data_IF_423637278026
#
_entry.id   IF_423637278026
#
_cell.length_a   1.000
_cell.length_b   1.000
_cell.length_c   1.000
_cell.angle_alpha   90.00
_cell.angle_beta   90.00
_cell.angle_gamma   90.00
#
_symmetry.space_group_name_H-M   'P 1'
#
loop_
_entity.id
_entity.type
_entity.pdbx_description
1 polymer ?
#
# COMPACT_ATOMS: atom_id res chain seq x y z
N UNK A 1 23.48 -6.05 -7.56
CA UNK A 1 23.53 -5.85 -6.26
C UNK A 1 23.95 -6.30 -4.79
N UNK A 2 24.91 -5.95 -4.46
CA UNK A 2 25.40 -6.53 -2.99
C UNK A 2 24.88 -6.08 -1.96
N UNK A 3 23.96 -6.67 -1.04
CA UNK A 3 23.52 -6.04 -0.17
C UNK A 3 24.58 -5.79 1.30
N UNK A 4 24.31 -4.81 1.82
CA UNK A 4 25.26 -4.40 2.71
C UNK A 4 25.42 -5.03 3.80
N UNK A 5 24.49 -6.28 3.90
CA UNK A 5 24.43 -7.01 5.30
C UNK A 5 25.55 -7.70 5.33
N UNK A 6 26.82 -7.43 4.32
CA UNK A 6 28.35 -8.32 4.54
C UNK A 6 28.91 -6.94 5.37
N UNK A 7 28.81 -6.14 5.82
CA UNK A 7 29.52 -5.13 6.73
C UNK A 7 29.07 -5.07 7.77
N UNK A 8 28.21 -6.03 8.23
CA UNK A 8 27.63 -5.92 9.91
C UNK A 8 28.04 -7.39 10.40
N UNK A 9 28.43 -7.27 11.52
CA UNK A 9 29.12 -8.37 12.75
C UNK A 9 27.52 -9.45 12.71
N UNK A 10 27.60 -10.61 12.60
CA UNK A 10 26.60 -11.25 13.11
C UNK A 10 25.18 -10.87 14.39
N UNK A 11 25.55 -10.85 15.30
CA UNK A 11 24.95 -9.85 15.99
C UNK A 11 24.54 -8.36 15.54
N UNK A 12 24.97 -7.79 14.66
CA UNK A 12 24.19 -6.64 14.23
C UNK A 12 22.69 -7.03 13.62
N UNK A 13 23.73 -7.97 12.41
CA UNK A 13 22.86 -7.95 11.53
C UNK A 13 21.37 -9.34 12.12
N UNK A 14 21.51 -10.05 13.20
CA UNK A 14 20.68 -10.60 13.99
C UNK A 14 19.31 -9.63 14.66
N UNK A 15 20.42 -8.34 15.07
CA UNK A 15 19.51 -7.44 16.12
C UNK A 15 18.70 -6.79 14.68
N UNK A 16 19.49 -6.19 13.72
CA UNK A 16 18.48 -5.92 12.26
C UNK A 16 16.97 -6.67 12.31
N UNK A 17 17.33 -8.12 11.60
CA UNK A 17 16.40 -8.70 11.23
C UNK A 17 15.35 -9.38 12.10
N UNK A 18 15.76 -8.93 13.19
CA UNK A 18 14.72 -9.12 14.29
C UNK A 18 13.79 -7.44 14.91
N UNK A 19 13.85 -6.44 14.07
CA UNK A 19 13.18 -5.59 14.30
C UNK A 19 11.97 -5.71 13.64
N UNK A 20 10.89 -4.88 13.99
CA UNK A 20 9.40 -4.72 13.52
C UNK A 20 8.98 -3.16 13.70
N UNK A 21 8.82 -2.39 12.75
CA UNK A 21 7.97 -0.97 12.62
C UNK A 21 6.59 -1.31 12.17
N UNK A 22 5.62 0.03 12.61
CA UNK A 22 4.62 0.54 12.55
C UNK A 22 4.62 2.10 11.91
N UNK A 23 4.59 1.79 10.55
CA UNK A 23 5.44 2.85 9.70
C UNK A 23 3.70 3.57 9.28
N UNK A 24 3.16 4.90 9.96
CA UNK A 24 2.45 5.83 9.58
C UNK A 24 2.81 6.46 7.88
N UNK A 25 1.68 6.52 6.74
CA UNK A 25 1.84 7.83 6.27
C UNK A 25 0.24 8.22 5.65
N UNK A 26 0.13 9.66 5.20
CA UNK A 26 -1.10 10.20 4.76
C UNK A 26 -0.44 10.44 3.46
N UNK A 27 -1.08 9.92 2.56
CA UNK A 27 -0.88 10.29 1.37
C UNK A 27 -1.92 11.46 0.62
N UNK A 28 -1.29 12.19 0.14
CA UNK A 28 -1.67 13.12 -0.86
C UNK A 28 -3.26 12.96 -1.84
N UNK A 29 -4.37 13.82 -1.05
CA UNK A 29 -5.83 12.87 -1.31
C UNK A 29 -6.53 14.68 -1.73
N UNK A 30 -7.07 14.38 -2.93
CA UNK A 30 -7.92 15.70 -3.17
C UNK A 30 -9.59 15.77 -2.44
N UNK A 31 -9.94 16.96 -2.55
CA UNK A 31 -11.05 16.85 -1.50
C UNK A 31 -12.49 16.75 -2.64
N UNK A 32 -12.67 15.84 -3.07
CA UNK A 32 -13.66 15.48 -4.34
C UNK A 32 -13.94 14.46 -4.16
N UNK A 33 -15.44 14.08 -5.09
CA UNK A 33 -15.81 12.51 -5.51
C UNK A 33 -15.03 12.14 -6.51
N UNK A 34 -14.61 11.15 -5.95
CA UNK A 34 -13.86 9.64 -7.09
C UNK A 34 -14.74 9.37 -8.03
N UNK A 35 -14.21 8.34 -9.09
CA UNK A 35 -14.73 7.29 -10.22
C UNK A 35 -14.11 6.30 -9.80
N UNK A 36 -14.79 5.32 -10.73
CA UNK A 36 -13.78 3.89 -10.82
C UNK A 36 -12.55 4.01 -11.52
N UNK A 37 -11.98 3.47 -11.69
CA UNK A 37 -10.49 3.62 -11.79
C UNK A 37 -9.02 4.96 -11.60
N UNK A 38 -10.05 6.20 -11.21
CA UNK A 38 -9.39 7.26 -10.78
C UNK A 38 -8.12 7.09 -9.78
N UNK A 39 -7.12 7.42 -9.93
CA UNK A 39 -5.94 8.21 -9.25
C UNK A 39 -6.18 8.19 -7.52
N UNK A 40 -6.69 7.65 -6.64
CA UNK A 40 -6.89 8.24 -5.36
C UNK A 40 -5.79 9.06 -5.06
N UNK A 41 -4.74 8.80 -4.76
CA UNK A 41 -3.53 8.97 -4.50
C UNK A 41 -2.08 8.79 -5.46
N UNK A 42 -1.34 9.90 -5.90
CA UNK A 42 -0.25 9.12 -6.37
C UNK A 42 1.21 8.83 -5.55
N UNK A 43 2.14 8.19 -6.56
CA UNK A 43 3.19 7.45 -5.44
C UNK A 43 3.32 8.47 -4.37
N UNK A 44 3.55 7.78 -3.20
CA UNK A 44 3.86 7.97 -1.90
C UNK A 44 5.00 7.40 -1.37
N UNK A 45 5.73 8.39 -0.13
CA UNK A 45 7.13 7.67 0.17
C UNK A 45 6.32 6.69 1.78
N UNK A 46 6.94 5.56 1.39
CA UNK A 46 6.87 5.05 3.16
C UNK A 46 8.60 4.67 3.24
N UNK A 47 8.79 5.63 4.35
CA UNK A 47 10.11 6.35 4.42
C UNK A 47 10.55 5.31 5.19
N UNK A 48 12.07 4.39 5.44
CA UNK A 48 12.77 3.56 6.30
C UNK A 48 12.03 1.94 6.14
N UNK A 49 11.03 1.78 4.82
CA UNK A 49 10.50 0.62 4.69
C UNK A 49 11.56 -0.61 4.50
N UNK A 50 12.61 -0.28 4.67
CA UNK A 50 13.71 -1.60 4.67
C UNK A 50 14.62 -1.02 6.04
N UNK A 51 15.42 -1.97 6.27
CA UNK A 51 15.78 -1.91 7.65
C UNK A 51 17.64 -0.82 7.31
N UNK A 52 18.22 -1.10 6.03
CA UNK A 52 19.09 -0.36 5.01
C UNK A 52 19.09 0.02 3.73
N UNK A 53 19.91 0.65 3.21
CA UNK A 53 20.04 1.12 1.96
C UNK A 53 20.33 -0.38 0.88
N UNK A 54 18.85 -0.46 0.11
CA UNK A 54 19.22 -1.72 -1.00
C UNK A 54 18.56 -2.76 -0.02
N UNK A 55 17.88 -3.37 1.21
CA UNK A 55 17.91 -4.21 2.11
C UNK A 55 16.36 -4.73 1.98
N UNK A 56 15.61 -5.75 2.21
CA UNK A 56 14.31 -6.70 1.79
C UNK A 56 13.60 -6.10 3.65
N UNK A 57 12.27 -6.13 2.94
CA UNK A 57 11.51 -6.73 4.37
C UNK A 57 10.15 -7.22 4.19
N UNK A 58 9.09 -7.58 4.76
CA UNK A 58 8.21 -7.97 4.89
C UNK A 58 7.43 -7.29 5.05
N UNK A 59 6.49 -6.94 4.33
CA UNK A 59 4.73 -6.17 4.87
C UNK A 59 4.05 -7.67 5.19
N UNK A 60 3.95 -7.32 6.63
CA UNK A 60 2.70 -7.98 7.37
C UNK A 60 1.46 -7.77 7.68
N UNK A 61 0.99 -6.95 7.78
CA UNK A 61 -0.49 -5.86 7.74
C UNK A 61 -0.68 -4.98 6.82
N UNK A 62 -1.29 -3.90 6.61
CA UNK A 62 -1.75 -2.84 6.46
C UNK A 62 -3.46 -2.77 6.99
N UNK A 63 -3.19 -1.08 7.97
CA UNK A 63 -4.25 -0.66 8.34
C UNK A 63 -4.49 0.55 7.63
N UNK A 64 -5.79 0.82 7.38
CA UNK A 64 -6.40 2.06 6.34
C UNK A 64 -7.34 2.76 7.21
N UNK A 65 -6.93 3.92 8.07
CA UNK A 65 -8.39 4.87 8.91
C UNK A 65 -8.23 5.39 7.97
N UNK A 66 -9.86 5.73 8.03
CA UNK A 66 -10.41 6.71 6.75
C UNK A 66 -11.75 8.02 7.88
N UNK A 67 -11.29 8.99 7.84
CA UNK A 67 -12.46 9.19 8.29
C UNK A 67 -13.73 9.94 7.70
N UNK A 68 -13.72 9.56 6.15
CA UNK A 68 -15.08 9.37 5.48
C UNK A 68 -16.00 8.25 5.77
N UNK A 69 -17.06 8.31 5.78
CA UNK A 69 -18.02 7.35 5.98
C UNK A 69 -18.23 6.59 4.30
N UNK A 70 -17.72 7.19 3.74
CA UNK A 70 -17.75 5.98 2.41
C UNK A 70 -17.31 4.96 2.18
N UNK A 71 -18.08 3.78 1.80
CA UNK A 71 -16.94 2.61 1.43
C UNK A 71 -16.58 2.51 0.22
N UNK A 72 -15.40 2.24 -0.41
CA UNK A 72 -14.49 2.12 -1.35
C UNK A 72 -13.96 0.63 -1.83
N UNK A 73 -13.39 0.41 -2.97
CA UNK A 73 -12.93 -0.79 -3.24
C UNK A 73 -11.24 -0.10 -3.80
N UNK A 74 -10.48 -0.40 -3.59
CA UNK A 74 -9.40 0.23 -4.06
C UNK A 74 -8.00 -1.11 -4.30
N UNK A 75 -7.00 -0.41 -5.17
CA UNK A 75 -5.81 -1.50 -5.63
C UNK A 75 -4.76 -0.57 -5.12
N UNK A 76 -3.81 -0.93 -4.45
CA UNK A 76 -2.51 -0.40 -3.85
C UNK A 76 -1.32 -1.19 -4.41
N UNK A 77 -0.23 -0.09 -4.98
CA UNK A 77 0.44 -1.01 -5.90
C UNK A 77 1.75 -0.46 -5.09
N UNK A 78 2.55 -1.09 -4.96
CA UNK A 78 4.44 -1.00 -4.56
C UNK A 78 5.31 -0.92 -5.44
N UNK A 79 6.53 0.12 -5.48
CA UNK A 79 7.77 0.14 -6.27
C UNK A 79 8.70 0.63 -5.34
N UNK A 80 10.22 0.07 -6.29
CA UNK A 80 11.48 0.62 -5.66
C UNK A 80 11.81 1.75 -5.99
N UNK A 81 11.08 2.50 -7.08
CA UNK A 81 10.81 3.33 -7.61
C UNK A 81 10.12 4.84 -7.75
N UNK A 82 10.18 6.21 -7.76
CA UNK A 82 9.54 7.21 -7.03
C UNK A 82 8.90 7.09 -8.78
N UNK A 83 7.83 6.52 -9.38
CA UNK A 83 7.36 7.04 -10.47
C UNK A 83 5.72 7.11 -10.56
N UNK A 84 5.57 7.96 -11.29
CA UNK A 84 3.68 8.81 -11.21
C UNK A 84 3.09 7.39 -11.70
N UNK A 85 1.56 7.57 -10.96
CA UNK A 85 0.51 6.89 -11.76
C UNK A 85 -0.37 7.24 -12.35
N UNK A 86 0.15 8.62 -12.38
CA UNK A 86 -1.09 9.78 -12.82
C UNK A 86 -1.40 10.75 -12.21
N UNK A 87 -2.56 11.64 -12.78
CA UNK A 87 -2.93 12.60 -11.95
C UNK A 87 -4.21 12.55 -11.23
N UNK A 88 -3.75 12.90 -9.84
CA UNK A 88 -5.34 12.45 -8.81
C UNK A 88 -6.67 12.89 -9.29
N UNK A 89 -7.51 11.91 -8.77
CA UNK A 89 -8.70 12.36 -9.43
C UNK A 89 -8.61 12.21 -10.68
N UNK A 90 -8.51 11.25 -11.50
CA UNK A 90 -8.73 11.09 -13.33
C UNK A 90 -7.81 9.55 -13.09
N UNK A 91 -7.98 9.07 -14.70
CA UNK A 91 -8.18 7.66 -14.65
C UNK A 91 -6.34 7.53 -14.61
N UNK A 92 -6.07 6.73 -14.35
CA UNK A 92 -4.69 5.50 -13.93
C UNK A 92 -3.84 5.57 -15.70
N UNK A 93 -2.97 6.22 -15.49
CA UNK A 93 -1.85 6.67 -16.64
C UNK A 93 -0.92 6.37 -17.05
N UNK A 94 -0.36 5.48 -16.05
CA UNK A 94 1.12 4.88 -16.26
C UNK A 94 1.65 4.23 -17.62
N UNK A 95 2.43 4.90 -17.99
CA UNK A 95 3.19 3.89 -19.13
C UNK A 95 3.19 2.57 -18.99
N UNK A 96 3.43 1.51 -19.72
CA UNK A 96 4.54 0.47 -19.77
C UNK A 96 5.76 0.78 -19.66
N UNK A 97 6.69 1.52 -20.09
CA UNK A 97 7.60 2.34 -19.83
C UNK A 97 8.03 2.61 -18.65
N UNK A 98 7.28 3.24 -17.81
CA UNK A 98 6.92 4.28 -16.66
C UNK A 98 6.50 2.86 -15.45
N UNK A 99 5.46 1.82 -15.62
CA UNK A 99 5.80 0.56 -14.83
C UNK A 99 7.11 -0.47 -14.81
N UNK A 100 7.36 -0.43 -16.14
CA UNK A 100 9.11 -1.23 -15.98
C UNK A 100 10.04 -0.57 -14.98
N UNK A 101 10.09 0.64 -15.13
CA UNK A 101 10.91 1.66 -14.58
C UNK A 101 10.79 1.70 -12.57
N UNK A 102 9.60 1.86 -13.01
CA UNK A 102 8.67 2.24 -11.70
C UNK A 102 9.72 0.62 -10.82
N UNK A 103 10.11 -0.16 -10.83
CA UNK A 103 10.36 -2.04 -10.23
C UNK A 103 9.05 -1.97 -9.63
N UNK A 104 7.66 -2.66 -10.13
CA UNK A 104 7.01 -2.86 -9.37
C UNK A 104 7.25 -4.31 -8.47
N UNK A 105 6.72 -4.43 -6.93
CA UNK A 105 6.93 -4.96 -6.39
C UNK A 105 5.89 -6.09 -5.94
N UNK A 106 4.82 -5.14 -6.00
CA UNK A 106 2.89 -6.18 -5.96
C UNK A 106 2.29 -5.38 -6.20
N UNK A 107 0.67 -5.37 -6.10
CA UNK A 107 -0.25 -5.01 -5.44
C UNK A 107 -0.81 -5.73 -4.72
N UNK A 108 -1.71 -5.22 -4.12
CA UNK A 108 -3.20 -5.69 -2.65
C UNK A 108 -4.28 -4.95 -3.15
N UNK A 109 -4.97 -5.46 -3.31
CA UNK A 109 -6.86 -4.88 -3.42
C UNK A 109 -7.18 -5.24 -1.85
N UNK A 110 -8.21 -3.96 -2.26
CA UNK A 110 -8.75 -3.77 -0.64
C UNK A 110 -10.49 -3.74 -1.41
N UNK A 111 -11.18 -4.44 -0.98
CA UNK A 111 -12.88 -5.23 -0.92
C UNK A 111 -13.09 -4.46 0.64
N UNK A 112 -13.33 -3.43 0.16
CA UNK A 112 -14.07 -1.98 0.79
C UNK A 112 -15.50 -2.78 2.10
N UNK A 113 -15.94 -3.67 1.29
CA UNK A 113 -17.61 -4.42 2.21
C UNK A 113 -16.79 -5.75 3.34
N UNK A 114 -15.53 -6.35 3.17
CA UNK A 114 -15.49 -7.57 3.35
C UNK A 114 -14.26 -7.16 4.32
N UNK A 115 -13.20 -6.12 4.64
CA UNK A 115 -12.70 -5.21 5.13
C UNK A 115 -13.16 -4.56 6.31
N UNK A 116 -13.89 -3.57 6.15
CA UNK A 116 -13.81 -2.77 7.04
C UNK A 116 -14.19 -2.79 8.37
N UNK A 117 -14.28 -1.84 9.45
CA UNK A 117 -15.15 -1.77 10.61
C UNK A 117 -15.25 -0.02 10.53
N UNK A 118 -16.72 0.13 11.52
CA UNK A 118 -16.81 1.35 11.74
C UNK A 118 -17.01 1.54 13.29
N UNK A 119 -15.90 1.91 14.01
CA UNK A 119 -15.99 2.56 15.48
C UNK A 119 -16.71 3.75 15.48
N UNK A 120 -16.88 4.54 14.69
CA UNK A 120 -17.24 5.87 14.65
C UNK A 120 -18.35 6.56 13.33
N UNK A 121 -17.93 7.31 12.89
CA UNK A 121 -18.15 8.15 11.85
C UNK A 121 -17.00 7.99 10.33
N UNK A 122 -16.12 7.26 10.67
CA UNK A 122 -15.35 6.73 9.61
C UNK A 122 -15.12 5.58 9.68
N UNK A 123 -14.09 4.97 9.03
CA UNK A 123 -13.83 3.56 8.83
C UNK A 123 -12.15 3.14 8.67
N UNK A 124 -12.42 1.56 9.52
CA UNK A 124 -10.79 0.95 9.54
C UNK A 124 -10.86 -0.14 8.91
N UNK A 125 -10.11 -0.65 7.94
CA UNK A 125 -9.90 -1.34 6.85
C UNK A 125 -8.53 -2.08 7.52
N UNK A 126 -8.69 -3.12 7.62
CA UNK A 126 -7.04 -4.09 8.04
C UNK A 126 -6.91 -5.74 7.02
N UNK A 127 -6.14 -5.73 6.49
CA UNK A 127 -5.66 -6.08 5.81
C UNK A 127 -4.42 -7.36 6.43
N UNK A 128 -4.76 -8.38 6.32
CA UNK A 128 -3.41 -9.75 7.39
C UNK A 128 -3.43 -10.78 6.53
N UNK A 129 -2.12 -10.97 7.16
CA UNK A 129 -1.97 -12.47 6.44
C UNK A 129 -2.57 -13.71 7.05
N UNK A 130 -2.74 -14.37 6.35
CA UNK A 130 -4.19 -15.58 6.04
C UNK A 130 -5.16 -15.08 6.42
N UNK A 131 -5.72 -13.80 5.85
CA UNK A 131 -7.31 -13.76 5.67
C UNK A 131 -8.03 -14.63 4.63
N UNK A 132 -8.58 -15.80 5.14
CA UNK A 132 -9.44 -16.47 3.90
C UNK A 132 -10.65 -15.40 3.52
N UNK A 133 -10.94 -15.70 2.55
CA UNK A 133 -12.38 -15.03 1.81
C UNK A 133 -13.36 -15.55 2.55
N UNK A 134 -14.35 -14.60 3.24
CA UNK A 134 -15.79 -15.17 3.50
C UNK A 134 -16.22 -15.71 2.40
N UNK A 135 -17.19 -16.89 2.93
CA UNK A 135 -18.27 -17.77 1.92
C UNK A 135 -19.09 -16.77 0.65
N UNK A 136 -18.27 -16.97 -0.69
CA UNK A 136 -19.14 -16.62 -1.40
C UNK A 136 -17.95 -15.53 -2.42
N UNK A 137 -16.72 -15.04 -1.83
CA UNK A 137 -16.27 -14.29 -2.47
C UNK A 137 -15.19 -14.96 -3.50
N UNK A 138 -15.33 -14.53 -4.40
CA UNK A 138 -15.30 -15.46 -6.30
C UNK A 138 -13.74 -15.43 -6.26
N UNK A 139 -12.86 -14.54 -5.57
CA UNK A 139 -11.32 -14.16 -5.49
C UNK A 139 -10.83 -14.28 -3.83
N UNK A 140 -10.12 -15.27 -3.17
CA UNK A 140 -9.06 -15.03 -2.28
C UNK A 140 -7.54 -15.14 -2.47
N UNK A 141 -7.20 -13.82 -2.89
CA UNK A 141 -5.84 -13.34 -2.93
C UNK A 141 -5.30 -13.68 -1.65
N UNK A 142 -4.09 -14.56 -1.46
CA UNK A 142 -3.39 -14.11 -0.05
C UNK A 142 -2.19 -13.31 -0.80
N UNK A 143 -2.45 -11.88 -0.01
CA UNK A 143 -2.06 -10.44 -0.22
C UNK A 143 -0.82 -10.57 0.53
N UNK A 144 -0.90 -11.06 1.62
CA UNK A 144 0.39 -10.00 2.13
C UNK A 144 0.82 -12.20 2.90
N UNK A 145 2.03 -11.98 3.53
CA UNK A 145 3.14 -10.72 3.05
C UNK A 145 3.70 -10.60 1.89
N UNK A 146 3.78 -9.26 1.80
CA UNK A 146 4.85 -9.03 0.64
C UNK A 146 5.83 -8.63 0.78
N UNK A 147 6.74 -8.83 0.20
CA UNK A 147 8.22 -8.77 0.41
C UNK A 147 8.49 -7.74 -0.49
N UNK A 148 9.60 -6.49 0.23
CA UNK A 148 9.94 -5.52 -0.29
C UNK A 148 11.25 -5.02 -0.19
N UNK A 149 11.85 -4.58 -1.26
CA UNK A 149 13.11 -4.70 -1.66
C UNK A 149 12.97 -2.67 -2.07
N UNK A 150 13.99 -2.32 -1.46
CA UNK A 150 14.20 -0.44 -2.00
C UNK A 150 15.45 -0.45 -3.06
N UNK A 151 15.64 0.38 -3.56
CA UNK A 151 16.81 0.63 -4.21
C UNK A 151 18.33 0.75 -3.53
N UNK A 152 19.31 0.43 -4.53
CA UNK A 152 20.54 0.43 -3.76
C UNK A 152 21.61 0.97 -2.75
N UNK A 153 20.58 2.37 -2.83
CA UNK A 153 21.12 3.42 -1.87
C UNK A 153 19.53 4.90 -1.55
N UNK A 154 18.79 3.76 -1.56
CA UNK A 154 17.22 3.99 -0.75
C UNK A 154 17.22 2.53 0.14
N UNK A 155 16.37 3.35 1.68
CA UNK A 155 15.66 2.08 2.30
C UNK A 155 14.15 2.42 2.22
N UNK A 156 13.66 3.59 0.97
CA UNK A 156 11.98 3.79 1.21
C UNK A 156 11.60 2.87 0.11
N UNK A 157 10.17 2.42 -0.02
CA UNK A 157 9.17 2.00 -0.67
C UNK A 157 8.43 3.24 -1.42
N UNK A 158 7.97 3.09 -2.80
CA UNK A 158 6.58 4.35 -2.86
C UNK A 158 5.98 2.96 -3.16
N UNK A 159 4.65 3.89 -2.69
CA UNK A 159 2.91 3.12 -3.62
C UNK A 159 2.30 4.33 -3.64
N UNK A 160 0.97 3.76 -4.28
CA UNK A 160 0.25 4.41 -5.02
C UNK A 160 -0.99 3.65 -5.31
N UNK A 161 -1.95 4.54 -4.71
CA UNK A 161 -3.56 4.16 -4.99
C UNK A 161 -4.35 4.06 -5.88
N UNK A 162 -5.58 2.83 -6.54
CA UNK A 162 -6.45 3.66 -7.18
C UNK A 162 -7.80 3.16 -6.91
N UNK A 163 -8.98 4.55 -7.06
CA UNK A 163 -10.15 3.44 -6.43
C UNK A 163 -10.27 2.47 -8.09
N UNK A 164 -10.66 0.77 -7.46
CA UNK A 164 -11.12 -0.22 -8.22
C UNK A 164 -12.37 -0.87 -7.94
N UNK A 165 -13.31 -1.03 -8.70
CA UNK A 165 -13.93 -1.67 -8.67
C UNK A 165 -14.27 -2.76 -9.95
N UNK A 166 -13.44 -4.33 -9.67
CA UNK A 166 -14.10 -5.53 -10.90
C UNK A 166 -15.47 -5.74 -10.51
N UNK A 167 -16.19 -5.67 -9.49
CA UNK A 167 -16.92 -7.07 -9.34
C UNK A 167 -18.62 -6.11 -8.65
N UNK A 168 -18.00 -5.27 -8.24
CA UNK A 168 -19.21 -4.02 -7.38
C UNK A 168 -19.46 -2.94 -7.46
N UNK A 169 -20.61 -2.28 -8.46
CA UNK A 169 -20.55 -0.78 -8.92
C UNK A 169 -20.71 0.14 -7.78
N UNK A 170 -21.42 -0.53 -6.98
CA UNK A 170 -21.58 0.23 -5.36
C UNK A 170 -20.77 0.97 -4.99
N UNK A 171 -19.62 0.47 -4.55
CA UNK A 171 -18.16 1.29 -4.01
C UNK A 171 -17.29 2.16 -4.86
N UNK A 172 -17.65 2.58 -5.94
CA UNK A 172 -16.92 2.85 -6.91
C UNK A 172 -16.74 4.59 -6.83
N UNK A 173 -17.71 5.12 -6.03
CA UNK A 173 -17.60 6.35 -6.29
C UNK A 173 -17.42 7.22 -4.62
N UNK A 174 -16.75 6.84 -4.22
CA UNK A 174 -16.24 7.46 -2.94
C UNK A 174 -15.96 8.89 -2.77
N UNK A 175 -16.13 9.98 -1.81
CA UNK A 175 -16.21 10.97 -1.70
C UNK A 175 -15.20 10.96 -0.05
N UNK A 176 -13.97 11.81 -0.43
CA UNK A 176 -13.03 12.57 0.44
C UNK A 176 -13.03 13.63 0.71
N UNK A 177 -12.25 14.27 1.67
CA UNK A 177 -11.81 15.42 2.07
C UNK A 177 -10.10 14.81 2.11
N UNK A 178 -9.27 16.57 1.92
CA UNK A 178 -8.32 16.68 2.27
C UNK A 178 -7.26 16.13 3.39
N UNK A 179 -6.65 15.20 3.66
CA UNK A 179 -6.17 14.08 4.89
C UNK A 179 -7.18 13.27 5.46
N UNK A 180 -8.47 12.60 5.02
CA UNK A 180 -9.41 11.65 5.02
C UNK A 180 -8.74 10.27 5.42
N UNK A 181 -7.56 10.08 4.54
CA UNK A 181 -6.90 8.53 4.87
C UNK A 181 -5.30 8.67 5.23
N UNK A 182 -5.54 7.42 6.14
CA UNK A 182 -3.32 7.13 6.78
C UNK A 182 -3.39 5.71 6.84
N UNK A 183 -2.60 5.67 6.33
CA UNK A 183 -1.85 3.94 5.69
C UNK A 183 -1.03 3.79 6.95
N UNK A 184 -1.33 2.78 7.68
CA UNK A 184 -0.05 1.98 8.83
C UNK A 184 0.23 0.65 8.41
N UNK A 185 1.34 0.93 7.91
CA UNK A 185 2.10 -0.24 7.46
C UNK A 185 3.09 -1.22 8.47
N UNK A 186 2.47 -2.68 8.81
CA UNK A 186 3.14 -3.46 9.64
C UNK A 186 4.63 -4.08 9.16
N UNK A 187 5.55 -3.64 9.34
CA UNK A 187 7.13 -3.61 8.43
C UNK A 187 7.79 -5.39 9.64
N UNK A 188 8.04 -6.52 8.94
CA UNK A 188 9.58 -7.01 9.57
C UNK A 188 10.52 -6.72 8.75
N UNK A 189 11.96 -6.22 9.50
CA UNK A 189 13.16 -5.88 8.45
C UNK A 189 14.01 -7.05 8.35
#
# INVERSE_FOLDING_TARGET
>A
MATKFHSYSTQEATNIIAKRAAIRVTPTITGVQYSNNDVLFDTTEIPSAVAYDGGASKLLNITINSKSASLFDMTLWFFQVNQSAGTVNSAWSMSDSDFASAKNLGCIYIDGDNLQQNPGSGRVYTIMQGYSGFTGATKTYPQLPLVLQAESDSSSIYFAGKITSEDDPGNTTPSFSVGDIEFVFGIDY
#
